data_IF_653704642839
#
_entry.id   IF_653704642839
#
_cell.length_a   1.000
_cell.length_b   1.000
_cell.length_c   1.000
_cell.angle_alpha   90.00
_cell.angle_beta   90.00
_cell.angle_gamma   90.00
#
_symmetry.space_group_name_H-M   'P 1'
#
loop_
_entity.id
_entity.type
_entity.pdbx_description
1 polymer ?
#
# COMPACT_ATOMS: atom_id res chain seq x y z
N UNK A 1 -5.78 -16.96 8.30
CA UNK A 1 -5.01 -16.34 9.13
C UNK A 1 -5.76 -15.50 10.09
N UNK A 2 -6.67 -14.49 8.83
CA UNK A 2 -7.00 -13.20 9.39
C UNK A 2 -6.36 -11.87 10.04
N UNK A 3 -4.83 -12.14 9.52
CA UNK A 3 -3.82 -11.15 9.91
C UNK A 3 -3.83 -10.09 8.91
N UNK A 4 -3.74 -8.64 9.23
CA UNK A 4 -4.16 -7.92 8.16
C UNK A 4 -2.89 -7.79 7.21
N UNK A 5 -2.89 -6.89 6.01
CA UNK A 5 -1.98 -6.56 4.91
C UNK A 5 -0.68 -6.07 6.06
N UNK A 6 -0.67 -5.05 6.98
CA UNK A 6 0.54 -4.63 7.78
C UNK A 6 1.52 -5.74 8.78
N UNK A 7 0.35 -6.33 9.15
CA UNK A 7 0.61 -7.70 9.68
C UNK A 7 1.52 -8.71 8.79
N UNK A 8 1.31 -8.88 7.98
CA UNK A 8 1.68 -9.96 6.86
C UNK A 8 2.98 -9.19 6.33
N UNK A 9 3.29 -8.13 5.99
CA UNK A 9 3.82 -7.11 5.34
C UNK A 9 5.23 -7.45 6.51
N UNK A 10 4.72 -6.87 8.02
CA UNK A 10 5.80 -6.78 8.75
C UNK A 10 6.68 -8.64 8.94
N UNK A 11 5.88 -9.56 8.96
CA UNK A 11 6.69 -11.02 8.81
C UNK A 11 7.63 -11.10 7.35
N UNK A 12 6.93 -10.23 6.74
CA UNK A 12 7.29 -11.16 5.20
C UNK A 12 8.85 -9.70 5.20
N UNK A 13 8.72 -8.79 5.62
CA UNK A 13 10.62 -7.84 5.54
C UNK A 13 11.10 -8.21 6.81
N UNK A 14 10.66 -9.19 7.77
CA UNK A 14 12.01 -9.55 8.93
C UNK A 14 12.21 -11.04 8.06
N UNK A 15 11.58 -11.73 7.31
CA UNK A 15 12.04 -13.04 6.69
C UNK A 15 12.49 -12.90 5.06
N UNK A 16 12.76 -11.83 4.80
CA UNK A 16 13.06 -11.77 3.68
C UNK A 16 14.61 -11.29 3.34
N UNK A 17 15.34 -11.46 2.49
CA UNK A 17 16.39 -11.02 2.09
C UNK A 17 16.71 -9.74 1.37
N UNK A 18 15.38 -9.57 1.06
CA UNK A 18 15.58 -7.82 0.12
C UNK A 18 14.32 -7.08 0.37
N UNK A 19 13.58 -7.23 1.69
CA UNK A 19 12.47 -6.52 1.99
C UNK A 19 12.88 -5.45 3.14
N UNK A 20 11.96 -4.63 3.42
CA UNK A 20 12.26 -3.98 4.60
C UNK A 20 13.73 -3.08 4.72
N UNK A 21 14.15 -2.53 3.50
CA UNK A 21 15.13 -1.29 3.34
C UNK A 21 16.25 -2.33 3.08
N UNK A 22 16.07 -3.88 3.11
CA UNK A 22 17.13 -4.74 2.76
C UNK A 22 18.03 -4.39 1.56
N UNK A 23 17.81 -4.34 0.16
CA UNK A 23 17.76 -4.02 -1.35
C UNK A 23 18.44 -3.43 -1.19
N UNK A 24 18.62 -1.89 -0.22
CA UNK A 24 18.48 -0.49 -0.59
C UNK A 24 20.44 -0.69 0.56
N UNK A 25 20.48 -1.24 1.88
CA UNK A 25 21.34 -1.97 2.39
C UNK A 25 22.54 -2.49 1.47
N UNK A 26 21.76 -3.34 0.72
CA UNK A 26 23.05 -4.42 0.10
C UNK A 26 23.65 -3.53 -0.98
N UNK A 27 22.86 -2.56 -1.39
CA UNK A 27 23.44 -1.46 -2.33
C UNK A 27 24.38 -0.11 -2.31
N UNK A 28 24.26 -0.10 -0.69
CA UNK A 28 25.28 0.66 0.12
C UNK A 28 26.71 -0.20 -0.18
N UNK A 29 27.18 1.19 -1.05
CA UNK A 29 27.35 2.73 -0.90
C UNK A 29 26.41 3.32 -1.79
N UNK A 30 26.44 2.62 -3.16
CA UNK A 30 25.48 3.58 -3.87
C UNK A 30 24.25 3.62 -3.41
N UNK A 31 24.10 5.55 -4.31
CA UNK A 31 22.77 5.97 -3.83
C UNK A 31 22.15 5.07 -4.64
N UNK A 32 20.79 4.55 -3.98
CA UNK A 32 19.70 3.86 -4.64
C UNK A 32 18.00 4.80 -5.20
N UNK A 33 17.81 5.02 -6.25
CA UNK A 33 17.25 5.82 -6.95
C UNK A 33 15.69 5.08 -7.23
N UNK A 34 14.63 5.01 -6.21
CA UNK A 34 13.60 4.39 -6.25
C UNK A 34 12.22 4.80 -7.44
N UNK A 35 11.94 4.19 -8.49
CA UNK A 35 11.13 4.81 -9.33
C UNK A 35 10.02 3.70 -8.54
N UNK A 36 8.55 4.02 -8.17
CA UNK A 36 7.30 3.76 -7.76
C UNK A 36 6.21 4.15 -8.04
N UNK A 37 5.02 2.78 -8.07
CA UNK A 37 3.67 3.47 -8.71
C UNK A 37 2.87 2.70 -7.88
N UNK A 38 2.28 3.62 -6.79
CA UNK A 38 1.52 3.51 -5.80
C UNK A 38 0.67 1.81 -6.28
N UNK A 39 -0.13 1.03 -5.70
CA UNK A 39 -1.57 0.10 -5.78
C UNK A 39 -2.16 0.01 -4.66
N UNK A 40 -1.19 0.86 -3.36
CA UNK A 40 -1.75 0.58 -1.84
C UNK A 40 -2.21 2.31 -1.57
N UNK A 41 -3.72 1.42 -0.86
CA UNK A 41 -4.28 2.67 0.11
C UNK A 41 -3.66 3.33 0.66
N UNK A 42 -2.76 4.75 0.47
CA UNK A 42 -2.87 6.10 1.50
C UNK A 42 -1.30 6.03 0.63
N UNK A 43 -0.46 5.12 -0.38
CA UNK A 43 0.54 4.89 -0.89
C UNK A 43 1.77 5.46 -0.17
N UNK A 44 1.72 4.06 1.00
CA UNK A 44 2.65 4.32 2.04
C UNK A 44 3.79 3.63 1.14
N UNK A 45 5.17 4.07 1.01
CA UNK A 45 6.09 3.51 0.31
C UNK A 45 6.99 1.88 1.19
N UNK A 46 6.47 1.50 2.05
CA UNK A 46 6.90 0.77 3.51
C UNK A 46 5.82 -0.01 3.06
N UNK A 47 4.56 -0.17 2.31
CA UNK A 47 4.18 -1.23 2.12
C UNK A 47 4.19 -1.67 0.63
N UNK A 48 3.96 -0.81 0.05
CA UNK A 48 4.68 -1.03 -1.73
C UNK A 48 5.41 -2.13 -1.59
N UNK A 49 5.21 -3.36 -2.44
CA UNK A 49 6.33 -4.28 -2.27
C UNK A 49 6.98 -4.66 -1.06
N UNK A 50 6.34 -4.24 0.15
CA UNK A 50 7.20 -4.34 1.48
C UNK A 50 8.56 -3.51 1.78
N UNK A 51 8.48 -2.45 1.05
CA UNK A 51 9.55 -1.62 1.07
C UNK A 51 10.79 -2.05 1.15
N UNK A 52 11.25 -2.75 -0.09
CA UNK A 52 12.62 -2.94 -0.24
C UNK A 52 13.92 -1.93 -0.03
N UNK A 53 13.78 -0.72 -0.69
CA UNK A 53 14.29 -0.01 -0.90
C UNK A 53 14.18 1.60 0.96
N UNK A 54 13.12 1.63 1.38
CA UNK A 54 12.84 2.57 2.21
C UNK A 54 12.91 1.61 3.54
N UNK A 55 13.07 2.51 4.57
CA UNK A 55 13.42 1.88 6.12
C UNK A 55 11.67 1.38 6.71
N UNK A 56 12.20 0.30 7.40
CA UNK A 56 11.08 -0.92 7.68
C UNK A 56 11.06 -0.15 9.88
N UNK A 57 9.95 0.62 10.04
CA UNK A 57 10.05 0.82 11.49
C UNK A 57 9.33 -0.18 12.39
N UNK A 58 8.74 -1.50 11.69
CA UNK A 58 8.26 -2.55 12.47
C UNK A 58 9.65 -3.22 12.97
N UNK A 59 9.79 -4.22 14.83
CA UNK A 59 10.28 -5.05 15.05
C UNK A 59 10.67 -6.48 14.81
N UNK A 60 11.99 -7.28 15.00
CA UNK A 60 11.32 -8.45 15.24
C UNK A 60 11.04 -8.74 16.74
N UNK A 61 10.19 -7.73 17.35
CA UNK A 61 9.41 -8.33 18.70
C UNK A 61 7.73 -8.25 17.90
N UNK A 62 7.54 -6.85 17.11
CA UNK A 62 6.55 -7.09 16.40
C UNK A 62 6.05 -8.84 15.61
N UNK A 63 7.01 -9.03 15.07
CA UNK A 63 6.96 -9.86 14.36
C UNK A 63 6.41 -11.03 14.90
N UNK A 64 7.56 -11.53 16.41
CA UNK A 64 7.15 -12.28 17.60
C UNK A 64 5.93 -12.26 17.85
N UNK A 65 5.15 -11.25 18.36
CA UNK A 65 3.81 -11.10 18.96
C UNK A 65 2.82 -11.20 17.40
N UNK A 66 2.95 -10.87 16.55
CA UNK A 66 2.19 -11.20 15.20
C UNK A 66 2.12 -13.17 15.30
N UNK A 67 3.31 -13.42 15.00
CA UNK A 67 2.78 -15.15 15.15
C UNK A 67 2.50 -15.65 16.35
N UNK A 68 2.92 -15.36 17.14
CA UNK A 68 1.86 -15.41 18.53
C UNK A 68 0.58 -15.44 18.81
N UNK A 69 0.04 -14.02 18.11
CA UNK A 69 -1.02 -13.93 18.03
C UNK A 69 -1.84 -14.47 17.47
N UNK A 70 -1.39 -15.01 15.93
CA UNK A 70 -1.87 -15.91 15.01
C UNK A 70 -1.85 -17.49 15.49
N UNK A 71 -1.07 -17.97 16.54
CA UNK A 71 -0.33 -19.11 16.88
C UNK A 71 0.28 -19.93 15.23
N UNK A 72 1.27 -19.17 14.32
CA UNK A 72 1.67 -19.47 13.41
C UNK A 72 3.02 -20.01 13.57
N UNK A 73 3.10 -21.21 13.49
CA UNK A 73 4.35 -22.14 13.65
C UNK A 73 5.33 -21.75 12.57
N UNK A 74 6.33 -21.77 13.37
CA UNK A 74 8.06 -21.55 12.20
C UNK A 74 8.53 -22.17 12.59
N UNK A 75 9.84 -22.72 11.56
CA UNK A 75 10.94 -23.34 11.94
C UNK A 75 11.86 -22.84 12.93
N UNK A 76 12.28 -23.65 14.23
CA UNK A 76 12.52 -23.37 15.49
C UNK A 76 13.98 -22.20 15.46
N UNK A 77 14.61 -22.62 14.47
CA UNK A 77 16.09 -22.06 14.24
C UNK A 77 15.40 -20.16 13.63
N UNK A 78 14.74 -20.01 12.84
CA UNK A 78 14.15 -18.66 12.41
C UNK A 78 13.75 -17.99 13.21
N UNK A 79 12.65 -18.89 14.46
CA UNK A 79 12.32 -18.23 16.08
C UNK A 79 13.33 -17.49 16.62
N UNK A 80 14.43 -18.51 16.82
CA UNK A 80 15.69 -17.73 17.88
C UNK A 80 16.11 -16.98 16.76
N UNK A 81 16.25 -16.88 15.99
CA UNK A 81 17.13 -15.83 15.31
C UNK A 81 16.31 -14.26 15.51
N UNK A 82 15.12 -14.42 15.23
CA UNK A 82 13.80 -13.66 15.38
C UNK A 82 13.98 -12.74 17.05
N UNK A 83 14.14 -13.69 18.03
CA UNK A 83 14.22 -13.55 19.19
C UNK A 83 15.55 -12.99 20.12
N UNK A 84 16.88 -13.73 19.10
CA UNK A 84 17.94 -12.69 18.96
C UNK A 84 18.41 -11.65 17.77
N UNK A 85 17.37 -10.97 17.91
CA UNK A 85 17.34 -10.05 16.61
C UNK A 85 18.31 -9.90 15.53
N UNK A 86 18.25 -11.04 14.62
CA UNK A 86 19.58 -11.54 14.42
C UNK A 86 18.87 -10.67 12.46
N UNK A 87 17.59 -11.04 12.62
CA UNK A 87 16.28 -10.58 11.32
C UNK A 87 15.79 -9.50 11.47
N UNK A 88 16.66 -8.60 12.62
CA UNK A 88 15.84 -7.17 12.53
C UNK A 88 16.53 -6.48 10.62
N UNK A 89 15.32 -5.31 10.40
CA UNK A 89 15.47 -4.64 9.34
C UNK A 89 16.01 -3.32 9.62
N UNK A 90 16.50 -2.65 8.60
CA UNK A 90 17.07 -1.11 8.80
C UNK A 90 16.32 -0.58 9.41
N UNK A 91 16.40 0.35 10.01
CA UNK A 91 15.67 1.40 10.60
C UNK A 91 15.65 2.70 9.78
N UNK A 92 14.89 3.59 10.36
CA UNK A 92 14.47 4.85 10.25
C UNK A 92 15.79 5.59 10.83
N UNK A 93 16.09 6.40 10.26
CA UNK A 93 17.56 7.05 10.65
C UNK A 93 19.25 6.21 10.13
N UNK A 94 19.08 4.88 9.89
CA UNK A 94 20.32 4.35 9.89
C UNK A 94 20.47 5.19 8.23
N UNK A 95 22.28 5.34 8.41
CA UNK A 95 23.13 5.80 7.73
C UNK A 95 23.04 4.80 5.85
N UNK A 96 22.57 4.04 5.89
CA UNK A 96 22.03 3.12 4.92
C UNK A 96 21.44 3.58 3.56
N UNK A 97 20.46 5.00 3.95
CA UNK A 97 19.63 5.58 3.31
C UNK A 97 19.60 7.20 3.15
N UNK A 98 21.34 7.49 3.26
CA UNK A 98 21.34 8.54 3.31
C UNK A 98 22.07 8.90 1.35
N UNK A 99 21.34 10.13 1.22
CA UNK A 99 21.70 10.18 -0.30
C UNK A 99 20.24 9.07 -0.85
N UNK A 100 19.95 8.46 -0.54
CA UNK A 100 18.78 7.68 -1.28
C UNK A 100 17.52 8.32 -1.69
N UNK A 101 17.08 8.25 -2.67
CA UNK A 101 15.64 8.82 -3.67
C UNK A 101 14.70 8.10 -3.99
N UNK A 102 13.69 8.32 -3.31
CA UNK A 102 12.17 7.83 -3.54
C UNK A 102 11.46 8.76 -4.09
N UNK A 103 10.77 8.66 -5.94
CA UNK A 103 9.72 8.99 -6.38
C UNK A 103 8.57 8.73 -6.64
N UNK A 104 7.72 8.69 -6.51
CA UNK A 104 6.23 8.37 -6.68
C UNK A 104 5.67 8.86 -8.10
N UNK A 105 5.64 7.91 -8.98
CA UNK A 105 5.36 8.16 -10.70
C UNK A 105 4.08 8.20 -10.80
N UNK A 106 3.67 7.40 -10.43
CA UNK A 106 2.20 7.69 -10.60
C UNK A 106 1.36 6.98 -9.02
N UNK A 107 0.36 7.16 -8.64
CA UNK A 107 -0.59 7.08 -7.54
C UNK A 107 -1.85 6.80 -8.42
N UNK A 108 -3.34 5.83 -7.39
CA UNK A 108 -4.28 5.78 -7.82
C UNK A 108 -4.89 6.94 -8.29
N UNK A 109 -5.26 8.27 -6.98
CA UNK A 109 -5.75 9.50 -7.15
C UNK A 109 -5.16 9.91 -8.53
N UNK A 110 -3.79 10.13 -8.60
CA UNK A 110 -3.32 11.07 -10.02
C UNK A 110 -4.32 10.26 -11.44
N UNK A 111 -4.03 8.70 -11.35
CA UNK A 111 -5.05 7.95 -12.52
C UNK A 111 -6.83 8.71 -12.51
N UNK A 112 -7.12 8.81 -11.33
CA UNK A 112 -8.57 9.20 -11.46
C UNK A 112 -8.82 10.84 -11.37
N UNK A 113 -7.50 11.50 -10.91
CA UNK A 113 -7.97 13.05 -11.82
C UNK A 113 -7.51 13.41 -12.80
N UNK A 114 -6.61 12.81 -13.97
CA UNK A 114 -6.13 12.23 -15.18
C UNK A 114 -7.83 11.94 -15.79
N UNK A 115 -8.67 10.97 -15.65
CA UNK A 115 -9.51 10.33 -15.52
C UNK A 115 -10.47 11.85 -15.81
N UNK A 116 -10.95 12.35 -14.42
CA UNK A 116 -11.93 13.41 -14.75
C UNK A 116 -11.22 14.73 -15.47
N UNK A 117 -10.32 15.00 -15.56
CA UNK A 117 -9.55 15.57 -16.56
C UNK A 117 -9.96 15.57 -17.69
N UNK A 118 -10.10 14.37 -18.29
CA UNK A 118 -10.37 13.63 -19.84
C UNK A 118 -12.28 13.57 -19.76
N UNK A 119 -12.72 13.70 -18.64
CA UNK A 119 -14.57 13.59 -18.87
C UNK A 119 -14.40 14.73 -18.83
N UNK A 120 -13.90 16.39 -18.12
CA UNK A 120 -14.15 17.35 -18.23
C UNK A 120 -14.35 17.72 -19.32
N UNK A 121 -12.77 17.79 -19.99
CA UNK A 121 -12.64 18.00 -21.56
C UNK A 121 -13.57 18.02 -22.68
N UNK A 122 -14.40 16.34 -22.47
CA UNK A 122 -15.76 15.79 -23.30
C UNK A 122 -16.93 16.62 -22.42
N UNK A 123 -16.93 17.76 -21.96
CA UNK A 123 -18.06 18.61 -21.16
C UNK A 123 -18.76 17.96 -19.99
N UNK A 124 -18.10 16.74 -19.38
CA UNK A 124 -18.90 15.90 -18.42
C UNK A 124 -18.51 16.29 -17.05
N UNK A 125 -19.50 16.53 -15.93
CA UNK A 125 -18.84 16.43 -15.09
C UNK A 125 -18.42 14.90 -14.11
N UNK A 126 -17.35 15.58 -13.72
CA UNK A 126 -16.94 14.14 -13.05
C UNK A 126 -16.62 14.72 -11.35
N UNK A 127 -17.08 13.32 -10.88
CA UNK A 127 -16.56 13.28 -9.08
C UNK A 127 -16.04 12.10 -8.62
N UNK A 128 -15.07 12.58 -7.96
CA UNK A 128 -14.21 11.46 -7.33
C UNK A 128 -14.42 11.14 -6.18
N UNK A 129 -14.76 9.95 -5.88
CA UNK A 129 -15.49 9.45 -4.63
C UNK A 129 -14.30 9.03 -3.49
N UNK A 130 -13.28 8.28 -4.03
CA UNK A 130 -12.24 8.02 -3.26
C UNK A 130 -11.20 6.97 -4.03
N UNK A 131 -9.80 7.32 -3.51
CA UNK A 131 -9.41 6.44 -4.17
C UNK A 131 -8.81 5.09 -2.98
N UNK A 132 -9.33 4.78 -2.00
CA UNK A 132 -8.93 4.08 -1.15
C UNK A 132 -10.56 3.12 -0.65
N UNK A 133 -11.03 2.85 -1.20
CA UNK A 133 -11.91 2.17 -1.41
C UNK A 133 -11.91 0.42 -1.53
N UNK A 134 -11.99 -0.36 -0.21
CA UNK A 134 -11.11 -1.33 0.45
C UNK A 134 -12.80 -2.06 0.25
N UNK A 135 -12.76 -3.42 -0.15
CA UNK A 135 -14.15 -4.58 0.62
C UNK A 135 -14.05 -5.50 -0.63
N UNK A 136 -15.05 -6.62 -0.36
CA UNK A 136 -15.73 -7.47 -1.04
C UNK A 136 -16.00 -6.67 -2.52
N UNK A 137 -15.59 -7.24 -3.89
CA UNK A 137 -16.39 -6.67 -5.09
C UNK A 137 -17.41 -6.29 -4.89
N UNK A 138 -17.88 -7.41 -5.30
CA UNK A 138 -19.48 -7.57 -5.21
C UNK A 138 -20.34 -6.91 -4.52
N UNK A 139 -19.72 -6.41 -3.11
CA UNK A 139 -20.98 -5.60 -2.19
C UNK A 139 -20.49 -4.01 -2.48
N UNK A 140 -19.05 -3.84 -2.97
CA UNK A 140 -18.85 -2.52 -3.37
C UNK A 140 -19.53 -2.05 -4.50
N UNK A 141 -19.33 -3.45 -5.59
CA UNK A 141 -20.37 -2.85 -6.59
C UNK A 141 -21.48 -2.71 -6.62
N UNK A 142 -22.78 -3.06 -5.71
CA UNK A 142 -24.07 -2.81 -5.38
C UNK A 142 -23.99 -1.52 -4.68
N UNK A 143 -22.97 -0.99 -4.12
CA UNK A 143 -23.11 0.27 -3.74
C UNK A 143 -23.06 1.57 -4.44
N UNK A 144 -22.13 1.06 -5.39
CA UNK A 144 -21.69 1.66 -6.40
C UNK A 144 -22.63 1.80 -8.04
N UNK A 145 -23.32 0.78 -7.63
CA UNK A 145 -24.93 0.86 -9.02
C UNK A 145 -25.98 1.05 -8.37
N UNK A 146 -26.11 1.41 -6.74
CA UNK A 146 -26.99 2.13 -6.55
C UNK A 146 -27.29 3.36 -6.04
N UNK A 147 -26.16 4.05 -5.97
CA UNK A 147 -25.76 5.44 -6.40
C UNK A 147 -25.61 6.13 -7.59
N UNK A 148 -25.28 5.32 -8.89
CA UNK A 148 -25.49 5.44 -9.84
C UNK A 148 -26.97 5.57 -10.25
N UNK A 149 -27.97 4.63 -10.16
CA UNK A 149 -29.13 4.75 -10.17
C UNK A 149 -29.84 5.74 -9.41
N UNK A 150 -29.63 5.81 -8.31
CA UNK A 150 -29.81 7.20 -7.47
C UNK A 150 -29.52 9.10 -8.46
N UNK A 151 -28.63 9.23 -8.66
CA UNK A 151 -27.98 9.90 -9.57
C UNK A 151 -28.95 9.85 -10.90
N UNK A 152 -29.07 8.66 -11.45
CA UNK A 152 -29.93 8.43 -13.22
C UNK A 152 -31.40 9.21 -12.71
N UNK A 153 -31.67 8.30 -11.58
CA UNK A 153 -33.44 8.78 -11.12
C UNK A 153 -33.85 10.19 -10.70
N UNK A 154 -33.25 10.65 -9.69
CA UNK A 154 -33.50 12.06 -9.08
C UNK A 154 -32.22 13.04 -9.18
N UNK A 155 -30.97 12.63 -9.48
CA UNK A 155 -30.11 13.84 -9.56
C UNK A 155 -29.43 14.30 -8.94
N UNK A 156 -29.82 12.73 -7.76
CA UNK A 156 -28.57 13.28 -6.22
C UNK A 156 -28.11 12.01 -6.22
N UNK A 157 -26.51 12.28 -5.47
CA UNK A 157 -26.31 13.45 -4.94
C UNK A 157 -25.56 14.53 -5.80
N UNK A 158 -25.20 13.86 -7.21
CA UNK A 158 -24.87 14.22 -8.43
C UNK A 158 -26.04 14.43 -9.25
N UNK A 159 -25.86 15.31 -10.24
CA UNK A 159 -26.50 15.93 -11.73
C UNK A 159 -25.92 15.17 -12.65
N UNK A 160 -27.28 13.84 -13.53
CA UNK A 160 -26.53 13.73 -14.45
C UNK A 160 -26.66 14.81 -15.85
N UNK A 161 -25.70 14.87 -17.00
CA UNK A 161 -25.13 13.44 -17.40
C UNK A 161 -23.83 13.77 -16.39
N UNK A 162 -22.93 12.75 -16.03
CA UNK A 162 -21.94 12.95 -14.78
C UNK A 162 -21.24 11.94 -15.30
N UNK A 163 -19.99 11.33 -14.73
CA UNK A 163 -18.91 10.79 -14.85
C UNK A 163 -18.83 10.15 -13.15
N UNK A 164 -18.54 9.46 -12.58
CA UNK A 164 -18.05 8.88 -11.00
C UNK A 164 -17.24 8.20 -11.00
N UNK A 165 -16.31 8.39 -10.18
CA UNK A 165 -14.43 7.73 -10.50
C UNK A 165 -14.80 7.27 -9.12
N UNK A 166 -14.02 6.11 -9.21
CA UNK A 166 -13.32 5.63 -7.72
C UNK A 166 -12.26 4.33 -8.37
N UNK A 167 -11.17 4.72 -7.18
CA UNK A 167 -10.51 3.23 -7.21
C UNK A 167 -10.65 2.70 -5.58
N UNK A 168 -9.48 2.13 -5.67
CA UNK A 168 -9.40 1.31 -4.44
C UNK A 168 -8.69 -0.07 -4.85
N UNK A 169 -8.80 -0.93 -3.52
CA UNK A 169 -8.40 -2.16 -4.05
C UNK A 169 -9.76 -3.50 -3.77
N UNK A 170 -10.87 -4.04 -4.34
CA UNK A 170 -11.46 -4.54 -3.87
C UNK A 170 -11.62 -6.04 -4.84
#
# INVERSE_FOLDING_TARGET
SGASIHEMNCLRKHLSAIKGGRLAARCAPARVVTLTISDVPGDDPAVIASGPTVPDPTTCADALRILDRYRIAIPAPVRRALEAGQLETPKPGDAVFDGNELRMVATPQQALEAAAGAARAHGLAAHILSDEIEGESREVGKVLAALARQVARRGMPFSAPCVILSGGET
#
